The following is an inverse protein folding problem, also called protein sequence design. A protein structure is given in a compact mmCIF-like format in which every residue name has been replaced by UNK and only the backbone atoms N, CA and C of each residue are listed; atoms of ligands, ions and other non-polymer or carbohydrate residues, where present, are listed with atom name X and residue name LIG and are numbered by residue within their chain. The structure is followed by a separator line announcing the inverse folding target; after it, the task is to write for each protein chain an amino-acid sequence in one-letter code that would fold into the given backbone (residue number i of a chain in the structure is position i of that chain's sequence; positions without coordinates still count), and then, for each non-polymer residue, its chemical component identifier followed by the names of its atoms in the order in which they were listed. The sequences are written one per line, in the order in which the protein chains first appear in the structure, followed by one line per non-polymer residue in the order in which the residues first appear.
data_IF_984369574911
#
_entry.id   IF_984369574911
#
_cell.length_a   1.000
_cell.length_b   1.000
_cell.length_c   1.000
_cell.angle_alpha   90.00
_cell.angle_beta   90.00
_cell.angle_gamma   90.00
#
_symmetry.space_group_name_H-M   'P 1'
#
loop_
_entity.id
_entity.type
_entity.pdbx_description
1 polymer ?
#
# COMPACT_ATOMS: atom_id res chain seq x y z
N UNK A 1 -12.75 6.99 -15.04
CA UNK A 1 -12.26 6.92 -13.41
C UNK A 1 -10.68 6.39 -13.54
N UNK A 2 -10.18 7.29 -13.57
CA UNK A 2 -8.55 6.66 -13.59
C UNK A 2 -7.97 5.82 -12.03
N UNK A 3 -8.23 4.60 -12.32
CA UNK A 3 -7.74 3.72 -11.82
C UNK A 3 -6.05 3.71 -11.63
N UNK A 4 -5.20 3.75 -10.68
CA UNK A 4 -3.53 4.00 -10.25
C UNK A 4 -3.72 2.63 -9.51
N UNK A 5 -2.53 1.46 -10.07
CA UNK A 5 -2.34 0.27 -9.65
C UNK A 5 -0.56 0.30 -9.36
N UNK A 6 -0.31 -0.35 -8.06
CA UNK A 6 0.94 0.19 -7.55
C UNK A 6 1.33 -1.12 -6.85
N UNK A 7 2.82 -1.89 -7.47
CA UNK A 7 3.23 -3.26 -7.18
C UNK A 7 3.59 -3.22 -5.68
N UNK A 8 3.57 -3.60 -4.94
CA UNK A 8 4.31 -3.60 -3.55
C UNK A 8 6.03 -4.29 -3.83
N UNK A 9 6.90 -3.60 -3.54
CA UNK A 9 7.78 -3.84 -3.54
C UNK A 9 9.25 -3.24 -4.52
N UNK A 10 8.31 -2.07 -5.19
CA UNK A 10 9.12 -1.29 -6.21
C UNK A 10 9.29 0.09 -5.29
N UNK A 11 10.20 0.75 -6.37
CA UNK A 11 10.32 1.97 -5.69
C UNK A 11 9.19 2.99 -5.95
N UNK A 12 8.55 3.80 -4.65
CA UNK A 12 7.20 4.38 -4.74
C UNK A 12 7.19 5.44 -5.51
N UNK A 13 5.97 5.82 -6.45
CA UNK A 13 5.90 6.62 -7.05
C UNK A 13 5.11 8.16 -6.08
N UNK A 14 5.29 9.32 -6.71
CA UNK A 14 4.80 10.19 -6.03
C UNK A 14 3.68 10.60 -5.78
N UNK A 15 2.41 10.06 -6.07
CA UNK A 15 1.14 9.90 -6.03
C UNK A 15 0.86 8.89 -4.63
N UNK A 16 1.90 7.97 -5.02
CA UNK A 16 1.58 6.90 -3.93
C UNK A 16 1.67 7.07 -2.19
N UNK A 17 3.00 7.70 -2.51
CA UNK A 17 3.47 8.63 -0.97
C UNK A 17 2.32 9.29 -0.43
N UNK A 18 1.74 10.39 -1.39
CA UNK A 18 1.22 11.53 -1.33
C UNK A 18 -0.57 11.02 -0.60
N UNK A 19 -0.71 10.07 -1.50
CA UNK A 19 -1.76 9.39 -0.68
C UNK A 19 -1.89 8.98 0.50
N UNK A 20 -0.73 8.11 0.91
CA UNK A 20 -0.54 7.69 1.63
C UNK A 20 -0.25 8.57 2.99
N UNK A 21 0.73 9.66 2.73
CA UNK A 21 0.80 10.14 3.78
C UNK A 21 0.07 11.10 4.24
N UNK A 22 -1.43 11.20 3.72
CA UNK A 22 -2.81 12.12 3.90
C UNK A 22 -3.59 10.97 4.55
N UNK A 23 -3.42 10.35 4.29
CA UNK A 23 -4.53 9.23 4.79
C UNK A 23 -4.01 7.68 5.95
N UNK A 24 -2.64 7.29 5.66
CA UNK A 24 -2.12 6.25 6.34
C UNK A 24 -0.56 6.13 6.72
N UNK A 25 0.08 5.24 7.69
CA UNK A 25 1.05 5.30 8.20
C UNK A 25 1.57 3.98 7.49
N UNK A 26 3.20 3.91 7.10
CA UNK A 26 3.27 2.74 6.43
C UNK A 26 4.32 2.46 7.38
N UNK A 27 4.68 0.69 7.53
CA UNK A 27 5.85 0.07 8.53
C UNK A 27 6.02 -0.83 7.61
N UNK A 28 7.45 -1.02 6.87
CA UNK A 28 8.17 -2.52 6.40
C UNK A 28 8.58 -3.12 7.47
N UNK A 29 8.48 -4.81 7.32
CA UNK A 29 9.33 -5.31 8.08
C UNK A 29 8.96 -6.41 6.91
N UNK A 30 10.55 -7.40 7.38
CA UNK A 30 10.65 -8.21 6.97
C UNK A 30 10.49 -9.93 7.87
N UNK A 31 9.48 -10.68 7.20
CA UNK A 31 8.92 -11.57 7.67
C UNK A 31 9.32 -13.10 6.85
N UNK A 32 10.31 -14.14 7.31
CA UNK A 32 10.26 -15.43 6.44
C UNK A 32 11.04 -14.92 4.77
N UNK A 33 11.80 -14.05 5.11
CA UNK A 33 12.29 -13.68 3.56
C UNK A 33 11.74 -12.79 2.50
N UNK A 34 10.15 -12.38 2.97
CA UNK A 34 9.26 -12.02 2.75
C UNK A 34 9.11 -9.93 3.27
N UNK A 35 9.27 -9.28 2.49
CA UNK A 35 8.63 -7.75 2.77
C UNK A 35 7.41 -7.52 2.69
N UNK A 36 7.05 -6.95 4.09
CA UNK A 36 5.37 -7.27 4.46
C UNK A 36 5.07 -5.84 4.61
N UNK A 37 4.14 -4.80 3.93
CA UNK A 37 3.90 -3.73 4.40
C UNK A 37 2.53 -3.52 5.14
N UNK A 38 2.70 -2.55 6.44
CA UNK A 38 1.55 -2.69 6.97
C UNK A 38 0.68 -1.30 6.43
N UNK A 39 -0.22 -0.95 6.52
CA UNK A 39 -1.08 0.14 5.78
C UNK A 39 -2.10 0.52 7.14
N UNK A 40 -1.63 1.80 7.75
CA UNK A 40 -2.46 2.02 8.68
C UNK A 40 -3.53 2.99 8.54
N UNK A 41 -4.49 2.82 8.47
CA UNK A 41 -5.72 3.90 7.94
C UNK A 41 -6.14 4.21 9.41
N UNK A 42 -6.57 5.63 9.24
CA UNK A 42 -7.36 6.45 10.31
C UNK A 42 -8.15 4.80 10.97
N UNK A 43 -8.93 3.81 10.45
CA UNK A 43 -9.90 2.74 10.93
C UNK A 43 -8.90 1.50 11.35
N UNK A 44 -7.94 1.55 10.46
CA UNK A 44 -7.74 -0.11 10.44
C UNK A 44 -6.05 -0.28 9.75
N UNK A 45 -5.56 -1.51 10.48
CA UNK A 45 -4.37 -2.11 10.13
C UNK A 45 -4.63 -2.91 8.37
N UNK A 46 -4.15 -2.73 7.18
CA UNK A 46 -3.69 -3.49 6.32
C UNK A 46 -2.79 -4.12 6.33
N UNK A 47 -2.47 -5.27 6.08
CA UNK A 47 -1.40 -6.25 5.75
C UNK A 47 -0.86 -6.29 4.10
N UNK A 48 0.21 -5.86 3.74
CA UNK A 48 0.67 -6.76 2.52
C UNK A 48 2.02 -6.86 2.45
N UNK A 49 1.94 -7.66 1.12
CA UNK A 49 2.80 -8.62 0.95
C UNK A 49 3.86 -8.28 -0.42
N UNK A 50 4.92 -8.37 -0.35
CA UNK A 50 5.86 -8.99 -1.82
C UNK A 50 5.14 -9.16 -2.99
N UNK A 51 4.49 -8.64 -4.10
CA UNK A 51 3.64 -9.31 -5.28
C UNK A 51 2.43 -8.38 -4.86
N UNK A 52 2.06 -8.13 -3.86
CA UNK A 52 1.08 -7.55 -3.65
C UNK A 52 0.78 -6.01 -4.29
N UNK A 53 -0.40 -5.50 -4.64
CA UNK A 53 -0.91 -4.27 -5.34
C UNK A 53 -1.67 -3.67 -4.33
N UNK A 54 -1.26 -1.93 -4.26
CA UNK A 54 -2.10 -0.84 -3.78
C UNK A 54 -2.82 -0.11 -4.87
N UNK A 55 -3.93 -0.39 -4.85
CA UNK A 55 -4.73 0.21 -5.66
C UNK A 55 -5.63 1.39 -5.23
N UNK A 56 -5.91 2.20 -5.86
CA UNK A 56 -6.55 3.46 -5.61
C UNK A 56 -7.38 3.76 -6.29
N UNK A 57 -8.89 3.86 -5.75
CA UNK A 57 -10.48 4.06 -5.95
C UNK A 57 -11.36 4.80 -5.42
N UNK A 58 -11.58 6.04 -5.81
CA UNK A 58 -12.07 7.53 -4.98
C UNK A 58 -11.37 8.06 -3.97
N UNK A 59 -9.64 7.96 -4.14
CA UNK A 59 -9.30 8.63 -3.02
C UNK A 59 -9.27 7.60 -1.84
N UNK A 60 -9.52 6.52 -1.87
CA UNK A 60 -9.84 5.48 -1.27
C UNK A 60 -8.57 4.12 -1.39
N UNK A 61 -7.26 3.77 -0.44
CA UNK A 61 -6.35 3.13 -1.35
C UNK A 61 -6.89 1.58 -0.39
N UNK A 62 -6.76 0.52 -1.58
CA UNK A 62 -7.35 -1.03 -1.09
C UNK A 62 -6.26 -1.89 -1.31
N UNK A 63 -5.67 -2.60 -0.80
CA UNK A 63 -4.54 -3.38 -0.93
C UNK A 63 -5.29 -4.66 -1.84
N UNK A 64 -4.71 -5.09 -2.89
CA UNK A 64 -5.25 -6.62 -3.71
C UNK A 64 -4.04 -7.23 -3.63
N UNK A 65 -4.38 -8.75 -2.92
CA UNK A 65 -3.71 -9.82 -3.01
C UNK A 65 -3.40 -10.10 -4.72
N UNK A 66 -2.35 -10.91 -5.16
CA UNK A 66 -2.48 -11.51 -6.60
C UNK A 66 -3.68 -12.26 -6.71
#
# INVERSE_FOLDING_TARGET
MKKKKYKFGTPWPDWAWRLVSKNKIILSNEENGQKVFFIYGKNNIEIAHYGDYLIQINNELKVKNS
#
